data_IF_883289956781
#
_entry.id   IF_883289956781
#
_cell.length_a   1.000
_cell.length_b   1.000
_cell.length_c   1.000
_cell.angle_alpha   90.00
_cell.angle_beta   90.00
_cell.angle_gamma   90.00
#
_symmetry.space_group_name_H-M   'P 1'
#
loop_
_entity.id
_entity.type
_entity.pdbx_description
1 polymer ?
#
# COMPACT_ATOMS: atom_id res chain seq x y z
N UNK A 1 23.95 13.28 -38.73
CA UNK A 1 22.92 13.20 -39.55
C UNK A 1 21.63 13.07 -38.94
N UNK A 2 20.92 13.98 -38.54
CA UNK A 2 19.75 13.80 -37.89
C UNK A 2 18.61 13.13 -38.56
N UNK A 3 18.46 12.22 -37.97
CA UNK A 3 17.18 10.97 -38.80
C UNK A 3 16.07 11.87 -38.26
N UNK A 4 14.96 12.48 -38.62
CA UNK A 4 13.74 13.00 -38.58
C UNK A 4 12.97 11.70 -37.48
N UNK A 5 12.42 11.92 -36.30
CA UNK A 5 11.70 11.37 -35.44
C UNK A 5 10.57 11.53 -36.10
N UNK A 6 10.08 10.24 -36.59
CA UNK A 6 8.48 10.61 -36.86
C UNK A 6 8.01 10.05 -35.47
N UNK A 7 7.16 10.86 -34.60
CA UNK A 7 6.64 10.21 -33.53
C UNK A 7 5.44 9.07 -33.81
N UNK A 8 5.58 7.88 -32.96
CA UNK A 8 4.89 6.64 -33.01
C UNK A 8 3.56 7.17 -32.93
N UNK A 9 2.87 6.94 -33.67
CA UNK A 9 0.94 7.12 -33.63
C UNK A 9 1.10 5.94 -33.45
N UNK A 10 0.30 5.20 -32.21
CA UNK A 10 -0.61 3.87 -32.08
C UNK A 10 -1.71 4.45 -32.59
N UNK A 11 -2.72 3.47 -32.98
CA UNK A 11 -3.72 3.34 -32.74
C UNK A 11 -4.52 3.85 -31.84
N UNK A 12 -6.03 3.90 -31.95
CA UNK A 12 -6.83 4.43 -30.57
C UNK A 12 -6.67 3.04 -29.38
N UNK A 13 -6.65 2.04 -30.32
CA UNK A 13 -7.56 0.42 -29.81
C UNK A 13 -6.08 0.33 -28.68
N UNK A 14 -4.68 0.09 -29.73
CA UNK A 14 -3.47 0.32 -28.91
C UNK A 14 -3.06 1.03 -27.70
N UNK A 15 -3.42 1.89 -27.93
CA UNK A 15 -3.47 3.67 -26.60
C UNK A 15 -4.39 3.13 -25.78
N UNK A 16 -5.50 2.54 -25.46
CA UNK A 16 -6.54 2.39 -24.54
C UNK A 16 -6.11 0.75 -24.17
N UNK A 17 -5.57 -0.26 -25.09
CA UNK A 17 -4.83 -1.02 -24.19
C UNK A 17 -3.80 -1.44 -23.36
N UNK A 18 -2.98 -0.35 -23.63
CA UNK A 18 -1.61 0.10 -23.01
C UNK A 18 -1.78 1.33 -21.68
N UNK A 19 -3.04 1.50 -21.58
CA UNK A 19 -4.08 2.46 -20.75
C UNK A 19 -4.78 1.47 -19.59
N UNK A 20 -4.92 0.57 -20.27
CA UNK A 20 -5.49 -0.55 -19.18
C UNK A 20 -4.75 -1.62 -18.63
N UNK A 21 -3.34 -1.71 -19.00
CA UNK A 21 -2.26 -2.15 -18.55
C UNK A 21 -1.60 -1.33 -17.28
N UNK A 22 -1.61 -0.44 -17.49
CA UNK A 22 -0.98 0.79 -16.45
C UNK A 22 -1.85 1.04 -15.33
N UNK A 23 -3.14 0.77 -15.32
CA UNK A 23 -3.68 0.75 -13.99
C UNK A 23 -4.08 0.03 -13.24
N UNK A 24 -3.70 0.57 -11.90
CA UNK A 24 -3.83 -0.47 -11.08
C UNK A 24 -4.93 -0.02 -10.16
N UNK A 25 -5.99 0.19 -10.40
CA UNK A 25 -7.64 0.54 -9.40
C UNK A 25 -8.00 -0.98 -9.49
N UNK A 26 -8.95 -0.76 -7.90
CA UNK A 26 -9.72 -1.65 -8.15
C UNK A 26 -10.35 -2.23 -9.49
N UNK A 27 -10.60 -3.22 -9.29
CA UNK A 27 -11.50 -3.66 -10.72
C UNK A 27 -10.69 -3.48 -11.96
N UNK A 28 -9.80 -2.90 -12.54
CA UNK A 28 -9.09 -3.08 -13.38
C UNK A 28 -8.22 -4.10 -13.89
N UNK A 29 -7.96 -5.32 -14.98
CA UNK A 29 -7.10 -6.30 -14.94
C UNK A 29 -5.76 -5.99 -14.57
N UNK A 30 -4.66 -5.28 -14.98
CA UNK A 30 -3.39 -5.07 -13.62
C UNK A 30 -3.79 -4.81 -12.22
N UNK A 31 -4.64 -4.15 -11.78
CA UNK A 31 -5.18 -4.07 -10.20
C UNK A 31 -5.53 -5.31 -9.89
N UNK A 32 -6.25 -6.15 -10.74
CA UNK A 32 -6.61 -7.09 -10.01
C UNK A 32 -5.38 -8.20 -9.46
N UNK A 33 -4.54 -8.35 -11.02
CA UNK A 33 -3.54 -9.45 -10.84
C UNK A 33 -2.22 -8.82 -9.73
N UNK A 34 -2.03 -7.38 -9.28
CA UNK A 34 -1.32 -6.99 -8.38
C UNK A 34 -1.71 -7.23 -7.19
N UNK A 35 -2.61 -7.28 -6.94
CA UNK A 35 -3.61 -7.55 -5.70
C UNK A 35 -3.43 -9.08 -4.89
N UNK A 36 -3.37 -10.01 -5.97
CA UNK A 36 -2.56 -11.47 -6.00
C UNK A 36 -1.44 -11.44 -5.41
N UNK A 37 -0.89 -10.46 -4.91
CA UNK A 37 0.80 -10.82 -4.18
C UNK A 37 0.78 -9.76 -2.96
N UNK A 38 1.45 -10.56 -2.22
CA UNK A 38 2.02 -9.32 -0.80
C UNK A 38 2.91 -8.40 -1.39
N UNK A 39 2.48 -7.00 -1.42
CA UNK A 39 3.01 -5.75 -1.72
C UNK A 39 3.38 -4.96 -0.80
N UNK A 40 5.05 -4.47 -0.97
CA UNK A 40 5.77 -3.35 -0.21
C UNK A 40 5.19 -1.94 0.07
N UNK A 41 5.11 -1.76 1.42
CA UNK A 41 3.96 -0.18 1.19
C UNK A 41 4.64 0.88 1.74
N UNK A 42 5.61 0.42 2.49
CA UNK A 42 6.49 1.71 3.41
C UNK A 42 7.89 0.28 3.94
N UNK A 43 8.93 1.58 4.62
CA UNK A 43 9.92 0.46 5.37
C UNK A 43 9.22 0.67 6.64
N UNK A 44 9.66 -0.31 7.21
CA UNK A 44 9.04 -0.70 8.79
C UNK A 44 9.30 0.29 9.91
N UNK A 45 10.30 1.04 9.74
CA UNK A 45 11.04 2.24 10.60
C UNK A 45 10.07 3.72 10.57
N UNK A 46 9.05 3.84 9.33
CA UNK A 46 8.65 4.63 9.25
C UNK A 46 7.30 5.02 10.47
N UNK A 47 7.06 3.74 10.42
CA UNK A 47 5.89 3.87 11.62
C UNK A 47 5.93 3.37 13.07
N UNK A 48 6.32 4.33 13.75
CA UNK A 48 6.55 3.30 15.18
C UNK A 48 5.19 2.82 15.84
N UNK A 49 5.54 1.98 16.69
CA UNK A 49 4.52 1.64 17.98
C UNK A 49 3.47 3.13 18.22
N UNK A 50 2.25 3.05 18.57
CA UNK A 50 1.20 3.95 18.50
C UNK A 50 1.00 5.09 17.78
N UNK A 51 1.58 4.86 16.48
CA UNK A 51 1.46 5.94 15.34
C UNK A 51 0.81 5.24 14.13
N UNK A 52 0.21 6.41 13.63
CA UNK A 52 -0.53 5.80 12.24
C UNK A 52 -0.04 6.74 11.24
N UNK A 53 -0.45 6.56 10.04
CA UNK A 53 0.42 7.55 8.61
C UNK A 53 -0.57 7.12 7.49
N UNK A 54 -0.88 8.19 6.72
CA UNK A 54 -1.90 7.70 5.37
C UNK A 54 -0.17 6.86 4.15
N UNK A 55 -0.63 5.88 3.85
CA UNK A 55 -0.41 5.03 2.72
C UNK A 55 -1.17 5.22 1.28
N UNK A 56 -0.62 5.05 0.48
CA UNK A 56 -1.22 4.70 -1.00
C UNK A 56 -0.95 3.51 -1.62
N UNK A 57 -2.03 2.76 -2.19
CA UNK A 57 -1.14 1.45 -2.57
C UNK A 57 -2.05 1.31 -3.90
N UNK A 58 -1.66 0.76 -4.86
CA UNK A 58 -2.68 0.08 -5.87
C UNK A 58 -4.28 0.86 -6.24
N UNK A 59 -3.69 2.56 -6.62
CA UNK A 59 -4.54 3.33 -6.49
C UNK A 59 -5.76 3.69 -5.20
N UNK A 60 -5.35 2.90 -4.22
CA UNK A 60 -6.37 3.11 -2.89
C UNK A 60 -5.30 3.81 -1.81
N UNK A 61 -6.38 4.81 -1.41
CA UNK A 61 -5.95 5.77 0.32
C UNK A 61 -5.86 5.30 1.14
N UNK A 62 -5.09 4.56 1.97
CA UNK A 62 -5.33 3.57 3.28
C UNK A 62 -4.59 4.65 4.61
N UNK A 63 -4.71 4.03 5.75
CA UNK A 63 -4.33 4.32 7.24
C UNK A 63 -3.37 2.83 7.35
N UNK A 64 -1.96 2.88 7.46
CA UNK A 64 -0.92 2.25 8.21
C UNK A 64 -1.14 2.74 9.34
N UNK A 65 -0.99 1.46 10.27
CA UNK A 65 -1.13 2.26 11.95
C UNK A 65 -0.17 1.11 12.59
N UNK A 66 0.98 0.83 13.57
CA UNK A 66 1.37 0.36 14.35
C UNK A 66 0.45 0.17 15.87
N UNK A 67 -0.51 -1.16 16.20
CA UNK A 67 -0.37 -1.21 17.24
C UNK A 67 0.60 -0.73 18.30
N UNK A 68 0.43 -0.73 19.81
CA UNK A 68 1.38 -0.78 20.73
C UNK A 68 2.25 -1.64 21.05
N UNK A 69 1.59 -3.59 20.64
CA UNK A 69 2.80 -4.40 20.65
C UNK A 69 3.68 -4.10 19.25
N UNK A 70 3.73 -3.01 18.38
CA UNK A 70 4.17 -3.09 17.19
C UNK A 70 3.59 -3.81 15.96
N UNK A 71 2.61 -4.23 16.39
CA UNK A 71 2.34 -5.13 14.94
C UNK A 71 1.57 -4.34 13.98
N UNK A 72 2.05 -4.18 12.77
CA UNK A 72 1.49 -3.32 11.52
C UNK A 72 0.15 -3.77 11.04
N UNK A 73 -0.95 -2.74 10.73
CA UNK A 73 -2.24 -3.05 10.52
C UNK A 73 -2.53 -1.58 9.84
N UNK A 74 -3.45 -2.32 8.35
CA UNK A 74 -3.54 -1.55 7.43
C UNK A 74 -4.88 -1.75 7.03
N UNK A 75 -5.88 -0.35 7.65
CA UNK A 75 -7.62 0.00 7.05
C UNK A 75 -7.50 0.42 5.97
N UNK A 76 -8.87 1.11 5.79
CA UNK A 76 -9.56 1.71 5.36
C UNK A 76 -9.19 3.41 5.46
N UNK A 77 -9.19 4.45 4.60
CA UNK A 77 -8.36 5.92 4.81
C UNK A 77 -8.99 6.48 5.92
N UNK A 78 -10.57 6.55 5.50
CA UNK A 78 -11.96 7.31 6.07
C UNK A 78 -13.05 6.54 7.26
N UNK A 79 -12.89 6.96 8.07
CA UNK A 79 -13.90 6.50 9.11
C UNK A 79 -15.30 7.06 7.84
N UNK A 80 -16.21 5.94 8.33
CA UNK A 80 -17.40 6.08 7.51
C UNK A 80 -18.70 6.54 7.93
N UNK A 81 -18.60 7.62 9.70
CA UNK A 81 -19.20 8.14 10.11
C UNK A 81 -19.50 9.14 9.50
N UNK A 82 -18.23 10.33 9.54
CA UNK A 82 -18.18 11.66 8.80
C UNK A 82 -17.17 11.90 7.64
N UNK A 83 -16.18 10.88 7.11
CA UNK A 83 -15.51 10.98 6.42
C UNK A 83 -14.18 11.17 7.01
N UNK A 84 -13.87 11.38 8.14
CA UNK A 84 -12.41 11.82 8.66
C UNK A 84 -11.48 10.89 8.13
N UNK A 85 -9.99 11.48 8.08
CA UNK A 85 -9.00 10.42 7.92
C UNK A 85 -8.48 10.03 8.96
N UNK A 86 -8.43 8.41 8.98
CA UNK A 86 -8.10 7.79 10.36
C UNK A 86 -6.92 7.89 10.94
N UNK A 87 -5.59 7.78 10.28
CA UNK A 87 -4.38 8.67 10.64
C UNK A 87 -4.36 9.50 11.17
N UNK A 88 -5.25 11.05 11.47
CA UNK A 88 -4.94 12.15 12.32
C UNK A 88 -5.61 11.57 14.04
N UNK A 89 -6.26 10.51 14.25
CA UNK A 89 -6.76 9.83 15.11
C UNK A 89 -5.28 9.46 16.14
N UNK A 90 -5.87 8.87 16.99
CA UNK A 90 -4.85 8.08 17.95
C UNK A 90 -4.81 6.45 17.81
N UNK A 91 -3.55 5.88 18.45
CA UNK A 91 -3.45 4.41 18.44
C UNK A 91 -3.96 3.87 19.68
N UNK A 92 -5.21 2.78 20.39
CA UNK A 92 -5.08 2.31 21.64
C UNK A 92 -5.01 1.19 21.67
N UNK A 93 -3.81 0.50 22.50
CA UNK A 93 -3.42 -0.88 22.10
C UNK A 93 -3.52 -1.17 20.59
N UNK A 94 -4.38 -2.26 20.18
CA UNK A 94 -3.81 -2.26 18.82
C UNK A 94 -5.16 -1.73 17.73
N UNK A 95 -5.52 -0.59 18.54
CA UNK A 95 -7.05 -0.46 17.54
C UNK A 95 -6.85 0.88 17.04
N UNK A 96 -7.25 1.68 16.14
CA UNK A 96 -7.31 3.24 15.84
C UNK A 96 -8.58 3.72 16.28
N UNK A 97 -8.39 5.01 16.76
CA UNK A 97 -9.86 6.13 16.78
C UNK A 97 -9.84 6.32 16.42
N UNK A 98 -10.72 7.36 15.34
CA UNK A 98 -11.00 8.67 14.98
C UNK A 98 -10.95 9.79 15.93
N UNK A 99 -10.62 10.98 15.69
CA UNK A 99 -10.65 12.10 16.12
C UNK A 99 -11.52 13.04 16.29
N UNK A 100 -12.58 12.66 15.49
CA UNK A 100 -13.75 13.34 15.06
C UNK A 100 -15.23 12.52 16.21
N UNK A 101 -15.08 12.13 16.46
CA UNK A 101 -16.30 11.31 17.10
C UNK A 101 -15.97 10.13 17.33
N UNK A 102 -15.01 9.67 17.83
CA UNK A 102 -14.11 8.73 18.77
C UNK A 102 -14.53 7.51 18.43
N UNK A 103 -14.79 6.99 17.13
CA UNK A 103 -15.49 5.62 16.72
C UNK A 103 -14.21 4.77 16.78
N UNK A 104 -13.92 3.75 17.06
CA UNK A 104 -12.98 2.92 17.17
C UNK A 104 -12.50 1.68 16.82
N UNK A 105 -11.81 1.45 16.14
CA UNK A 105 -11.46 0.27 14.94
C UNK A 105 -10.83 -1.12 15.21
N UNK A 106 -11.24 -1.88 15.19
CA UNK A 106 -9.62 -2.85 15.44
C UNK A 106 -8.81 -3.38 14.00
N UNK A 107 -7.77 -3.52 14.20
CA UNK A 107 -7.18 -3.97 13.23
C UNK A 107 -7.75 -4.99 11.82
N UNK A 108 -9.00 -5.38 12.41
CA UNK A 108 -9.29 -6.34 11.37
C UNK A 108 -9.98 -5.87 11.08
N UNK A 109 -10.95 -4.35 11.11
CA UNK A 109 -11.68 -3.23 10.94
C UNK A 109 -12.77 -3.24 11.04
N UNK A 110 -13.40 -4.26 12.02
CA UNK A 110 -15.04 -4.23 13.08
C UNK A 110 -14.89 -2.69 13.88
N UNK A 111 -15.29 -2.14 14.14
CA UNK A 111 -15.88 -0.98 14.84
C UNK A 111 -16.31 -1.74 16.18
N UNK A 112 -15.70 -1.27 17.49
CA UNK A 112 -15.77 -1.49 18.46
C UNK A 112 -16.54 -1.01 19.63
N UNK A 113 -16.24 0.24 19.32
CA UNK A 113 -16.93 1.52 19.95
C UNK A 113 -17.31 2.62 19.22
N UNK A 114 -18.71 3.18 19.31
CA UNK A 114 -19.11 4.44 18.72
C UNK A 114 -20.18 5.27 20.30
N UNK A 115 -19.39 6.65 20.42
CA UNK A 115 -19.22 6.98 22.10
C UNK A 115 -20.98 7.65 21.33
N UNK A 116 -21.67 8.10 22.13
CA UNK A 116 -23.02 8.22 21.70
C UNK A 116 -24.15 7.85 20.95
N UNK A 117 -23.93 6.24 20.33
CA UNK A 117 -24.42 5.65 19.88
C UNK A 117 -24.74 4.33 20.77
N UNK A 118 -26.03 3.35 19.86
CA UNK A 118 -26.47 2.73 20.92
C UNK A 118 -25.07 1.02 20.59
N UNK A 119 -24.81 0.81 21.47
CA UNK A 119 -23.71 -0.08 21.76
C UNK A 119 -23.66 -1.67 20.59
N UNK A 120 -25.39 -1.94 20.39
CA UNK A 120 -25.60 -2.44 19.20
C UNK A 120 -25.42 -2.07 17.68
N UNK A 121 -24.84 -0.89 17.84
CA UNK A 121 -24.67 -0.51 16.32
C UNK A 121 -23.38 -0.76 15.23
N UNK A 122 -22.29 -0.33 16.88
CA UNK A 122 -20.84 -0.85 16.68
C UNK A 122 -20.95 -1.98 15.87
N UNK A 123 -21.27 -3.30 16.30
CA UNK A 123 -21.25 -4.10 15.66
C UNK A 123 -21.81 -4.86 14.30
N UNK A 124 -22.50 -4.02 13.74
CA UNK A 124 -22.73 -4.19 12.83
C UNK A 124 -21.48 -3.25 11.51
N UNK A 125 -20.70 -1.92 12.12
CA UNK A 125 -20.23 -1.50 11.43
C UNK A 125 -18.93 -1.80 11.18
N UNK A 126 -18.40 -2.08 9.98
CA UNK A 126 -16.72 -2.84 9.45
C UNK A 126 -16.31 -1.93 8.51
N UNK A 127 -14.94 -1.54 8.41
CA UNK A 127 -13.97 -0.97 7.50
C UNK A 127 -13.30 -1.79 6.80
N UNK A 128 -12.92 -1.28 5.47
CA UNK A 128 -11.89 -2.38 5.37
C UNK A 128 -10.39 -2.13 5.47
N UNK A 129 -10.04 -3.76 5.26
CA UNK A 129 -8.74 -3.63 5.88
C UNK A 129 -8.54 -5.20 5.03
N UNK A 130 -6.70 -4.79 5.50
CA UNK A 130 -5.86 -5.93 4.30
C UNK A 130 -4.39 -6.20 5.62
N UNK A 131 -4.66 -7.97 5.07
CA UNK A 131 -3.42 -8.29 6.14
C UNK A 131 -2.25 -7.52 5.56
N UNK A 132 -1.49 -7.22 6.99
CA UNK A 132 -0.02 -6.86 6.50
C UNK A 132 1.17 -8.02 7.59
N UNK A 133 2.32 -7.14 7.37
CA UNK A 133 3.40 -8.16 8.16
C UNK A 133 4.72 -7.42 7.91
N UNK A 134 5.41 -7.25 8.86
CA UNK A 134 6.96 -6.72 8.71
C UNK A 134 7.85 -7.57 8.00
N UNK A 135 8.67 -7.78 7.16
CA UNK A 135 9.83 -8.89 6.99
C UNK A 135 10.74 -7.67 5.83
N UNK A 136 11.95 -8.18 6.65
CA UNK A 136 13.50 -7.45 5.76
C UNK A 136 13.66 -6.18 6.41
N UNK A 137 12.57 -5.32 7.07
CA UNK A 137 12.52 -3.83 7.08
C UNK A 137 11.01 -3.21 6.07
N UNK A 138 10.99 -4.18 5.48
CA UNK A 138 9.77 -3.42 5.05
C UNK A 138 8.31 -3.85 5.39
N UNK A 139 6.94 -2.82 5.93
CA UNK A 139 5.76 -3.38 5.57
C UNK A 139 5.23 -4.49 4.50
N UNK A 140 4.78 -5.25 4.28
CA UNK A 140 4.22 -5.72 3.26
C UNK A 140 2.64 -5.99 3.71
N UNK A 141 1.42 -5.96 2.31
CA UNK A 141 0.18 -5.89 2.83
C UNK A 141 -0.34 -6.74 1.81
N UNK A 142 -1.23 -7.33 2.23
CA UNK A 142 -1.96 -8.32 1.26
C UNK A 142 -3.22 -7.89 0.84
N UNK A 143 -3.57 -7.19 -0.30
CA UNK A 143 -4.93 -6.66 -1.40
C UNK A 143 -6.00 -7.43 -2.29
N UNK A 144 -5.40 -8.86 -1.78
CA UNK A 144 -6.18 -9.86 -2.63
C UNK A 144 -7.51 -9.75 -1.71
N UNK A 145 -8.42 -10.51 -2.61
CA UNK A 145 -9.89 -11.77 -2.40
C UNK A 145 -9.67 -12.77 -0.95
N UNK A 146 -10.19 -12.86 -0.29
CA UNK A 146 -10.46 -14.42 0.35
C UNK A 146 -9.06 -14.11 1.33
N UNK A 147 -8.95 -15.23 1.69
CA UNK A 147 -7.82 -15.46 2.83
C UNK A 147 -6.32 -15.13 1.93
N UNK A 148 -5.69 -14.27 2.60
CA UNK A 148 -4.00 -13.94 2.23
C UNK A 148 -3.04 -15.20 2.51
N UNK A 149 -2.57 -15.58 1.15
CA UNK A 149 -1.85 -16.57 0.79
C UNK A 149 -0.64 -16.49 2.34
N UNK A 150 0.36 -17.61 1.65
CA UNK A 150 1.22 -17.61 2.89
C UNK A 150 2.44 -16.61 2.13
N UNK A 151 2.88 -15.89 3.20
CA UNK A 151 3.94 -15.30 2.79
C UNK A 151 5.37 -15.87 1.99
N UNK A 152 5.40 -16.29 1.21
CA UNK A 152 6.55 -16.53 0.33
C UNK A 152 7.78 -16.11 -0.55
N UNK A 153 7.74 -14.57 0.14
CA UNK A 153 8.93 -13.42 -0.30
C UNK A 153 10.30 -14.94 -0.36
N UNK A 154 11.36 -14.93 -1.54
CA UNK A 154 12.10 -15.67 -1.55
C UNK A 154 13.67 -15.22 -0.19
N UNK A 155 13.42 -16.41 0.38
CA UNK A 155 14.25 -16.33 2.15
C UNK A 155 15.44 -16.16 1.54
N UNK A 156 15.90 -15.03 0.76
CA UNK A 156 17.14 -15.14 1.04
C UNK A 156 17.96 -14.61 2.89
N UNK A 157 19.14 -15.68 2.77
CA UNK A 157 19.91 -16.29 4.18
C UNK A 157 20.20 -14.44 4.64
N UNK A 158 20.43 -13.78 3.48
CA UNK A 158 20.98 -12.29 3.85
C UNK A 158 20.31 -11.53 4.30
N UNK A 159 18.79 -11.34 4.23
CA UNK A 159 17.82 -10.18 4.78
C UNK A 159 17.50 -10.99 6.17
N UNK A 160 17.53 -12.54 6.68
CA UNK A 160 17.57 -12.94 7.72
C UNK A 160 18.22 -13.17 8.35
N UNK A 161 19.15 -12.44 8.36
CA UNK A 161 20.50 -12.36 9.30
C UNK A 161 20.12 -11.09 10.66
N UNK A 162 20.41 -11.02 11.54
CA UNK A 162 20.50 -10.57 12.67
C UNK A 162 21.29 -9.91 13.37
N UNK A 163 22.34 -9.62 12.86
CA UNK A 163 24.09 -9.25 12.96
C UNK A 163 23.99 -8.34 11.97
N UNK A 164 23.17 -7.99 10.89
CA UNK A 164 23.24 -7.22 9.46
C UNK A 164 22.54 -5.95 10.04
N UNK A 165 23.50 -4.62 9.42
CA UNK A 165 22.72 -3.81 9.00
C UNK A 165 21.45 -4.05 7.92
N UNK A 166 20.52 -3.46 8.18
CA UNK A 166 19.27 -3.27 7.11
C UNK A 166 19.29 -1.53 6.87
N UNK A 167 19.45 -1.37 5.51
CA UNK A 167 18.69 -0.20 5.64
C UNK A 167 18.02 -0.28 3.94
N UNK A 168 16.56 0.59 4.22
CA UNK A 168 15.69 0.51 3.32
C UNK A 168 15.91 2.08 2.29
N UNK A 169 15.94 2.31 1.39
CA UNK A 169 16.10 3.38 0.67
C UNK A 169 14.57 3.37 -0.12
N UNK A 170 13.63 4.72 0.48
CA UNK A 170 12.55 4.40 -0.25
C UNK A 170 12.33 6.03 -0.83
N UNK A 171 11.64 5.78 -1.77
CA UNK A 171 11.39 6.83 -3.18
C UNK A 171 10.26 7.26 -3.66
N UNK A 172 9.34 7.67 -3.27
CA UNK A 172 7.96 8.13 -4.49
C UNK A 172 8.37 8.86 -5.39
N UNK A 173 7.93 8.31 -6.66
CA UNK A 173 8.50 8.84 -8.02
C UNK A 173 7.01 9.40 -8.52
N UNK A 174 6.66 10.46 -9.09
CA UNK A 174 5.50 11.06 -9.32
C UNK A 174 5.41 10.95 -10.55
N UNK A 175 5.14 9.62 -11.11
CA UNK A 175 4.88 8.86 -12.43
C UNK A 175 4.55 7.47 -11.84
N UNK A 176 3.05 7.12 -13.21
CA UNK A 176 2.58 5.78 -13.28
C UNK A 176 4.14 4.74 -13.03
N UNK A 177 3.17 4.09 -12.17
CA UNK A 177 4.33 2.66 -11.94
C UNK A 177 4.70 2.02 -12.80
N UNK A 178 4.07 1.77 -14.06
CA UNK A 178 4.38 1.20 -15.06
C UNK A 178 5.44 1.59 -16.09
N UNK A 179 5.91 3.07 -15.92
CA UNK A 179 6.93 3.90 -16.20
C UNK A 179 8.10 3.60 -15.56
N UNK A 180 8.58 2.93 -14.37
CA UNK A 180 9.36 2.41 -13.71
C UNK A 180 9.70 1.26 -14.43
N UNK A 181 9.08 0.48 -14.85
CA UNK A 181 8.81 -1.12 -15.28
C UNK A 181 9.63 -0.85 -16.63
N UNK A 182 9.35 0.26 -17.31
CA UNK A 182 9.49 0.01 -18.67
C UNK A 182 10.91 0.92 -18.97
N UNK A 183 11.17 1.92 -18.00
CA UNK A 183 12.39 2.25 -18.03
C UNK A 183 13.51 1.14 -17.43
N UNK A 184 13.15 0.06 -16.41
CA UNK A 184 14.18 -0.75 -16.20
C UNK A 184 14.27 -1.78 -17.09
N UNK A 185 13.80 -1.95 -18.10
CA UNK A 185 13.54 -3.03 -19.44
C UNK A 185 14.22 -2.41 -20.58
N UNK A 186 14.17 -1.19 -20.52
CA UNK A 186 15.42 -0.02 -21.55
C UNK A 186 16.28 -0.70 -21.27
N UNK A 187 17.18 -1.02 -21.97
CA UNK A 187 18.16 -1.54 -22.58
C UNK A 187 19.67 -0.49 -23.35
N UNK A 188 19.17 0.13 -24.14
CA UNK A 188 19.68 1.37 -24.93
C UNK A 188 20.00 2.78 -23.90
N UNK A 189 19.29 3.00 -22.61
CA UNK A 189 19.40 3.54 -21.99
C UNK A 189 20.63 4.26 -21.15
N UNK A 190 21.13 2.52 -20.52
CA UNK A 190 22.57 2.45 -19.64
C UNK A 190 23.61 3.04 -20.47
N UNK A 191 23.32 2.72 -22.15
CA UNK A 191 24.41 3.14 -23.08
C UNK A 191 24.90 4.48 -22.74
N UNK A 192 23.63 5.14 -22.45
CA UNK A 192 23.78 6.72 -23.13
C UNK A 192 23.63 7.85 -21.78
N UNK A 193 23.11 7.32 -20.59
CA UNK A 193 22.53 7.91 -19.01
C UNK A 193 23.99 7.68 -18.11
N UNK A 194 24.17 6.11 -18.01
CA UNK A 194 25.31 6.03 -17.11
C UNK A 194 26.59 6.54 -17.89
N UNK A 195 26.95 6.73 -18.77
CA UNK A 195 28.31 7.08 -19.25
C UNK A 195 28.70 8.84 -19.58
N UNK A 196 27.53 9.55 -19.29
CA UNK A 196 28.13 10.98 -18.89
C UNK A 196 27.69 11.36 -17.66
#
# INVERSE_FOLDING_TARGET
MNMPHEPITYSQEKAKELEELSQASPGTPMGRLLRRFWQPITASDKVKPGTAIPVKLLSEDLTLYRGESGRPYVVAHRCPHRGTVLHAGWIEGENVRCMYHGWMFSGQGQCLEQPGEAASFAAKVKIKNYPALDYGGLVFVYMGEGPAPEFQLLRRPQLQREDGVRWVNEQVWPCNWFQQIENSMDAARVSFVKTH
#
